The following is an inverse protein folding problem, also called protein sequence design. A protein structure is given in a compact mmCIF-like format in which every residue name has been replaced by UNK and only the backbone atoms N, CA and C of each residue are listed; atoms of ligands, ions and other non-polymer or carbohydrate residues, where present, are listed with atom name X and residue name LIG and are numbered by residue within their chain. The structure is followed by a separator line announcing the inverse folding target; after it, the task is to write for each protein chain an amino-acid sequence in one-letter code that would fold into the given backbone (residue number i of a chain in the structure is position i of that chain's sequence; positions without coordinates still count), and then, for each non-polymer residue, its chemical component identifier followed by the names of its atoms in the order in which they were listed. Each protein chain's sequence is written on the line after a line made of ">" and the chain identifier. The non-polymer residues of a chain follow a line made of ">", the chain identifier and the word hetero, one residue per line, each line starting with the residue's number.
data_IF_415190643366
#
_entry.id   IF_415190643366
#
_cell.length_a   1.000
_cell.length_b   1.000
_cell.length_c   1.000
_cell.angle_alpha   90.00
_cell.angle_beta   90.00
_cell.angle_gamma   90.00
#
_symmetry.space_group_name_H-M   'P 1'
#
loop_
_entity.id
_entity.type
_entity.pdbx_description
1 polymer ?
#
# COMPACT_ATOMS: atom_id res chain seq x y z
N UNK A 1 0.47 28.81 -0.39
CA UNK A 1 0.84 27.79 0.97
C UNK A 1 1.96 27.84 0.94
N UNK A 2 2.30 28.46 1.72
CA UNK A 2 4.15 28.79 2.00
C UNK A 2 4.86 27.35 3.18
N UNK A 3 5.15 26.17 2.32
CA UNK A 3 5.79 25.27 2.76
C UNK A 3 6.38 25.57 4.39
N UNK A 4 6.42 25.53 5.29
CA UNK A 4 7.67 25.92 6.59
C UNK A 4 8.45 24.63 6.46
N UNK A 5 9.88 24.55 6.21
CA UNK A 5 10.65 23.52 6.19
C UNK A 5 11.46 23.21 7.91
N UNK A 6 10.87 22.53 8.50
CA UNK A 6 12.24 22.09 9.62
C UNK A 6 13.24 21.84 9.63
N UNK A 7 14.31 22.46 10.00
CA UNK A 7 15.92 22.45 9.44
C UNK A 7 16.39 21.55 10.53
N UNK A 8 16.42 20.41 10.77
CA UNK A 8 17.20 19.85 11.83
C UNK A 8 18.35 20.00 12.27
N UNK A 9 18.69 20.64 13.39
CA UNK A 9 20.44 20.41 13.35
C UNK A 9 21.02 18.91 14.00
N UNK A 10 20.23 17.88 14.52
CA UNK A 10 20.57 16.86 15.46
C UNK A 10 21.51 15.90 14.63
N UNK A 11 21.54 15.59 13.30
CA UNK A 11 22.08 15.30 12.00
C UNK A 11 22.72 15.99 10.97
N UNK A 12 23.84 15.33 11.24
CA UNK A 12 24.56 16.10 10.01
C UNK A 12 24.49 15.76 8.46
N UNK A 13 24.20 15.94 7.58
CA UNK A 13 24.17 15.78 5.94
C UNK A 13 24.90 14.42 5.67
N UNK A 14 26.02 14.30 6.15
CA UNK A 14 27.00 13.34 5.75
C UNK A 14 26.35 12.08 6.53
N UNK A 15 25.93 11.95 7.98
CA UNK A 15 25.61 11.12 8.72
C UNK A 15 24.36 10.59 8.03
N UNK A 16 23.13 11.69 7.71
CA UNK A 16 22.03 11.25 7.08
C UNK A 16 22.34 10.63 5.76
N UNK A 17 22.83 10.89 4.84
CA UNK A 17 23.31 11.00 3.71
C UNK A 17 23.66 9.14 3.89
N UNK A 18 24.73 9.03 4.77
CA UNK A 18 24.93 7.49 5.17
C UNK A 18 24.08 6.65 5.53
N UNK A 19 23.37 7.33 6.34
CA UNK A 19 21.88 6.18 6.80
C UNK A 19 20.90 6.13 5.90
N UNK A 20 21.23 6.75 4.18
CA UNK A 20 20.27 6.35 3.63
C UNK A 20 20.71 5.71 2.11
N UNK A 21 21.80 4.87 2.62
CA UNK A 21 22.55 4.24 1.48
C UNK A 21 21.51 2.55 1.37
N UNK A 22 21.23 2.85 0.11
CA UNK A 22 21.13 1.80 -0.65
C UNK A 22 21.85 0.26 -0.92
N UNK A 23 21.36 -0.88 -0.66
CA UNK A 23 22.03 -1.68 -1.30
C UNK A 23 20.98 -3.00 -1.57
N UNK A 24 21.59 -3.42 -2.61
CA UNK A 24 20.49 -4.35 -3.47
C UNK A 24 20.79 -6.07 -2.51
N UNK A 25 21.73 -6.37 -1.98
CA UNK A 25 21.46 -7.79 -1.59
C UNK A 25 20.73 -8.24 -0.77
N UNK A 26 20.95 -6.96 0.51
CA UNK A 26 19.71 -6.93 1.88
C UNK A 26 18.44 -6.91 0.91
N UNK A 27 18.26 -5.82 0.26
CA UNK A 27 16.75 -6.00 -0.14
C UNK A 27 16.20 -6.88 -1.25
N UNK A 28 17.31 -7.88 -1.89
CA UNK A 28 16.31 -9.23 -2.29
C UNK A 28 15.77 -10.02 -1.78
N UNK A 29 16.77 -10.20 -0.45
CA UNK A 29 16.81 -11.44 0.67
C UNK A 29 15.87 -10.78 1.42
N UNK A 30 15.04 -9.91 1.93
CA UNK A 30 13.86 -9.04 2.94
C UNK A 30 12.93 -9.49 2.10
N UNK A 31 12.88 -9.12 1.09
CA UNK A 31 11.92 -9.47 -0.31
C UNK A 31 11.32 -10.93 -0.86
N UNK A 32 12.29 -12.01 -0.77
CA UNK A 32 12.06 -12.49 -1.06
C UNK A 32 11.61 -13.92 0.23
N UNK A 33 12.42 -13.42 1.34
CA UNK A 33 11.95 -13.79 2.52
C UNK A 33 10.75 -13.95 3.07
N UNK A 34 9.84 -12.63 2.98
CA UNK A 34 8.83 -12.03 3.01
C UNK A 34 7.71 -12.76 2.48
N UNK A 35 8.05 -12.66 0.77
CA UNK A 35 7.09 -13.88 -0.15
C UNK A 35 6.83 -14.62 0.38
N UNK A 36 8.19 -15.56 0.71
CA UNK A 36 8.32 -16.95 0.83
C UNK A 36 7.83 -17.25 2.44
N UNK A 37 7.43 -16.61 3.17
CA UNK A 37 6.80 -17.12 4.41
C UNK A 37 5.73 -16.41 4.52
N UNK A 38 5.43 -15.60 3.68
CA UNK A 38 4.18 -15.48 3.63
C UNK A 38 3.21 -16.42 2.71
N UNK A 39 3.90 -16.81 1.56
CA UNK A 39 2.86 -17.66 0.85
C UNK A 39 3.24 -19.35 1.45
N UNK A 40 4.19 -19.76 2.20
CA UNK A 40 4.46 -20.39 3.49
C UNK A 40 3.44 -20.70 4.39
N UNK A 41 2.87 -19.51 5.11
CA UNK A 41 2.05 -19.32 5.79
C UNK A 41 0.34 -19.11 5.38
N UNK A 42 0.33 -19.08 4.38
CA UNK A 42 -1.14 -19.08 3.28
C UNK A 42 -1.52 -20.68 3.23
N UNK A 43 -0.24 -21.14 2.86
CA UNK A 43 -0.53 -22.35 2.34
C UNK A 43 -0.73 -23.46 3.53
N UNK A 44 -0.29 -23.19 4.82
CA UNK A 44 -0.51 -24.13 6.09
C UNK A 44 -2.06 -23.52 6.08
N UNK A 45 -2.82 -22.65 6.15
CA UNK A 45 -3.79 -21.85 6.62
C UNK A 45 -4.65 -22.67 5.54
N UNK A 46 -4.75 -23.45 4.40
CA UNK A 46 -5.30 -23.40 3.59
C UNK A 46 -5.39 -25.46 3.76
N UNK A 47 -4.18 -25.97 4.11
CA UNK A 47 -4.02 -27.03 4.63
C UNK A 47 -5.26 -27.99 5.81
N UNK A 48 -5.23 -26.21 6.74
CA UNK A 48 -5.34 -26.66 7.52
C UNK A 48 -7.21 -26.36 8.04
N UNK A 49 -7.49 -25.65 6.34
CA UNK A 49 -9.17 -25.02 6.57
C UNK A 49 -10.19 -26.61 6.90
N UNK A 50 -10.07 -27.21 6.65
CA UNK A 50 -10.75 -28.32 7.12
C UNK A 50 -10.67 -28.80 8.38
N UNK A 51 -9.59 -28.56 8.85
CA UNK A 51 -9.33 -29.38 10.05
C UNK A 51 -10.29 -28.38 11.40
N UNK A 52 -9.61 -29.05 12.76
CA UNK A 52 -10.32 -28.17 13.77
C UNK A 52 -10.20 -26.93 13.98
N UNK A 53 -11.40 -26.25 14.79
CA UNK A 53 -11.59 -24.37 14.29
C UNK A 53 -10.42 -23.92 14.75
N UNK A 54 -9.64 -24.25 15.93
CA UNK A 54 -8.47 -23.38 16.55
C UNK A 54 -7.11 -23.41 15.85
N UNK A 55 -6.76 -24.73 14.54
CA UNK A 55 -5.72 -24.85 13.94
C UNK A 55 -6.15 -23.96 12.75
N UNK A 56 -7.16 -23.71 12.19
CA UNK A 56 -7.12 -22.59 11.14
C UNK A 56 -7.11 -21.17 11.12
N UNK A 57 -7.34 -21.16 13.04
CA UNK A 57 -8.14 -19.38 13.23
C UNK A 57 -6.29 -19.55 13.64
N UNK A 58 -5.75 -20.11 14.01
CA UNK A 58 -4.37 -19.45 14.35
C UNK A 58 -3.09 -19.53 13.01
N UNK A 59 -3.95 -20.50 12.23
CA UNK A 59 -2.90 -20.33 10.81
C UNK A 59 -3.38 -19.50 10.07
N UNK A 60 -4.59 -18.29 10.31
CA UNK A 60 -5.12 -17.28 10.09
C UNK A 60 -4.42 -15.95 10.44
N UNK A 61 -4.11 -16.24 12.00
CA UNK A 61 -3.26 -14.99 12.48
C UNK A 61 -1.78 -15.25 11.78
N UNK A 62 -1.80 -16.14 11.95
CA UNK A 62 -0.12 -16.15 11.54
C UNK A 62 0.10 -15.52 9.71
N UNK A 63 -1.01 -16.47 9.12
CA UNK A 63 -0.76 -15.82 7.91
C UNK A 63 -0.81 -13.72 7.41
N UNK A 64 -2.21 -13.38 8.68
CA UNK A 64 -2.17 -12.35 8.57
C UNK A 64 -1.33 -11.49 8.86
N UNK A 65 -0.53 -11.80 9.85
CA UNK A 65 0.99 -11.05 10.44
C UNK A 65 2.04 -11.28 9.10
N UNK A 66 2.14 -12.18 8.54
CA UNK A 66 2.81 -12.51 7.42
C UNK A 66 2.66 -11.39 6.23
N UNK A 67 1.62 -11.62 6.19
CA UNK A 67 0.97 -10.61 4.97
C UNK A 67 1.03 -9.21 5.02
N UNK A 68 0.73 -8.43 6.43
CA UNK A 68 1.10 -7.49 7.00
C UNK A 68 2.63 -7.04 7.05
N UNK A 69 3.83 -7.78 7.40
CA UNK A 69 4.38 -7.46 7.50
C UNK A 69 5.23 -8.11 5.97
N UNK A 70 4.73 -8.66 4.78
CA UNK A 70 4.86 -8.48 3.60
C UNK A 70 4.52 -7.10 2.47
N UNK A 71 3.43 -6.53 2.92
CA UNK A 71 3.29 -5.34 2.31
C UNK A 71 4.68 -4.03 3.00
N UNK A 72 5.27 -4.10 3.94
CA UNK A 72 6.15 -3.26 4.21
C UNK A 72 7.05 -2.91 3.11
N UNK A 73 7.52 -4.36 2.25
CA UNK A 73 8.67 -4.75 1.26
C UNK A 73 7.50 -3.50 -0.14
N UNK A 74 6.22 -3.89 -0.30
CA UNK A 74 5.60 -3.38 -1.14
C UNK A 74 5.62 -1.44 -0.93
N UNK A 75 5.37 -1.27 0.36
CA UNK A 75 5.77 0.28 0.60
C UNK A 75 7.04 1.09 0.96
N UNK A 76 7.82 0.33 1.27
CA UNK A 76 9.73 0.53 0.94
C UNK A 76 9.68 0.41 -0.87
N UNK A 77 9.31 -0.10 -1.54
CA UNK A 77 9.70 -0.40 -3.08
C UNK A 77 9.12 0.72 -3.71
N UNK A 78 7.86 0.80 -3.16
CA UNK A 78 6.87 2.52 -3.82
C UNK A 78 7.69 4.04 -3.89
N UNK A 79 8.21 3.79 -2.61
CA UNK A 79 9.40 4.55 -1.78
C UNK A 79 10.33 4.79 -3.00
N UNK A 80 11.06 3.72 -3.39
CA UNK A 80 12.21 3.30 -4.21
C UNK A 80 13.22 3.61 -3.23
N UNK A 81 13.10 3.11 -1.97
CA UNK A 81 14.22 3.34 -0.59
C UNK A 81 14.81 1.73 -0.83
N UNK A 82 13.72 0.90 -0.77
CA UNK A 82 14.69 -0.22 -0.96
C UNK A 82 15.86 -0.65 -1.70
N UNK A 83 15.56 -0.09 -3.23
CA UNK A 83 16.88 -1.21 -3.66
C UNK A 83 17.66 0.09 -4.09
N UNK A 84 18.89 0.13 -5.04
CA UNK A 84 20.03 0.93 -5.36
C UNK A 84 18.75 1.44 -6.93
N UNK A 85 18.43 0.71 -7.48
CA UNK A 85 18.30 0.96 -9.07
C UNK A 85 16.51 0.87 -8.92
N UNK A 86 16.37 2.17 -9.84
CA UNK A 86 14.76 2.69 -9.65
C UNK A 86 14.19 1.61 -10.23
N UNK A 87 14.94 0.74 -11.45
CA UNK A 87 13.57 -0.29 -12.33
C UNK A 87 13.30 -1.15 -10.89
N UNK A 88 14.28 -1.82 -9.99
CA UNK A 88 14.34 -3.05 -9.69
C UNK A 88 13.36 -2.49 -8.53
N UNK A 89 13.57 -1.37 -7.76
CA UNK A 89 12.10 -0.79 -7.08
C UNK A 89 10.67 -1.16 -7.80
N UNK A 90 10.49 -0.90 -9.02
CA UNK A 90 9.29 -0.82 -9.52
C UNK A 90 8.93 -2.31 -10.00
N UNK A 91 9.88 -2.92 -10.07
CA UNK A 91 9.63 -4.36 -10.94
C UNK A 91 8.64 -5.27 -9.28
N UNK A 92 9.48 -5.00 -7.70
CA UNK A 92 9.26 -5.47 -6.33
C UNK A 92 8.16 -5.03 -5.91
N UNK A 93 7.70 -3.20 -6.68
CA UNK A 93 6.66 -2.50 -5.99
C UNK A 93 5.33 -3.12 -6.96
N UNK A 94 5.58 -3.76 -8.01
CA UNK A 94 4.48 -4.85 -8.97
C UNK A 94 4.57 -5.37 -8.06
N UNK A 95 5.39 -6.79 -8.07
CA UNK A 95 5.00 -7.94 -7.38
C UNK A 95 4.27 -7.78 -6.29
N UNK A 96 4.62 -6.98 -5.44
CA UNK A 96 4.15 -6.83 -4.42
C UNK A 96 2.59 -6.38 -4.54
N UNK A 97 2.71 -5.48 -5.02
CA UNK A 97 1.17 -4.80 -5.67
C UNK A 97 0.09 -6.02 -5.97
N UNK A 98 0.97 -7.19 -6.68
CA UNK A 98 0.35 -8.18 -6.90
C UNK A 98 -0.51 -8.96 -5.55
N UNK A 99 0.71 -8.97 -4.59
CA UNK A 99 0.37 -9.93 -3.59
C UNK A 99 -0.81 -9.28 -2.91
N UNK A 100 -1.05 -8.22 -3.12
CA UNK A 100 -1.72 -7.37 -1.99
C UNK A 100 -3.45 -6.53 -2.78
N UNK A 101 -3.44 -6.57 -3.99
CA UNK A 101 -4.79 -6.33 -4.67
C UNK A 101 -4.60 -5.08 -4.85
N UNK A 102 -2.85 -4.09 -5.31
CA UNK A 102 -2.79 -2.90 -5.13
C UNK A 102 -2.03 -2.72 -6.44
N UNK A 103 -2.85 -2.16 -7.47
CA UNK A 103 -1.35 -1.17 -8.73
C UNK A 103 -0.78 -0.09 -7.91
N UNK A 104 0.56 -0.63 -7.73
CA UNK A 104 2.04 -0.13 -7.52
C UNK A 104 2.16 1.13 -7.70
N UNK A 105 1.61 1.46 -8.98
CA UNK A 105 1.52 3.18 -9.18
C UNK A 105 0.15 3.96 -8.77
N UNK A 106 -0.79 3.12 -8.75
CA UNK A 106 -1.76 3.82 -7.65
C UNK A 106 -1.84 3.86 -6.46
N UNK A 107 -1.28 2.62 -5.50
CA UNK A 107 -0.93 3.09 -4.18
C UNK A 107 0.63 4.19 -4.30
N UNK A 108 1.47 4.32 -4.77
CA UNK A 108 2.02 5.07 -4.82
C UNK A 108 1.71 6.78 -4.78
N UNK A 109 0.71 7.20 -5.80
CA UNK A 109 -0.18 8.08 -5.64
C UNK A 109 -1.00 8.13 -4.29
N UNK A 110 -1.74 7.06 -4.35
CA UNK A 110 -2.27 7.58 -2.93
C UNK A 110 -1.44 7.80 -1.48
N UNK A 111 0.01 7.00 -1.25
CA UNK A 111 0.83 6.94 -0.38
C UNK A 111 2.21 8.39 -0.25
N UNK A 112 1.54 8.52 -1.64
CA UNK A 112 2.50 9.99 -1.74
C UNK A 112 1.90 11.52 -1.20
N UNK A 113 0.45 11.06 -1.26
CA UNK A 113 -0.80 12.21 -0.81
C UNK A 113 -0.67 12.17 0.42
N UNK A 114 -0.30 11.09 1.41
CA UNK A 114 -0.57 11.01 2.81
C UNK A 114 0.36 11.49 2.95
N UNK A 115 1.45 11.23 3.01
CA UNK A 115 2.63 11.50 3.01
C UNK A 115 2.73 13.05 3.15
N UNK A 116 2.29 13.79 2.43
CA UNK A 116 2.50 15.38 2.00
C UNK A 116 1.22 16.11 2.63
N UNK A 117 -0.10 15.18 3.16
CA UNK A 117 -1.26 16.15 3.83
C UNK A 117 -1.66 14.85 4.97
N UNK A 118 -0.44 14.36 5.82
CA UNK A 118 -1.42 13.28 6.87
C UNK A 118 -1.98 14.06 7.68
N UNK A 119 -3.23 13.15 8.04
CA UNK A 119 -4.40 13.57 8.59
C UNK A 119 -5.00 14.74 8.69
N UNK A 120 -4.38 15.74 7.01
CA UNK A 120 -5.33 16.85 6.97
C UNK A 120 -6.71 16.36 6.29
N UNK A 121 -8.02 16.81 6.94
CA UNK A 121 -9.19 16.54 6.34
C UNK A 121 -9.44 16.55 5.03
N UNK A 122 -10.33 16.37 4.23
CA UNK A 122 -10.29 16.92 2.94
C UNK A 122 -9.32 16.35 1.87
N UNK A 123 -8.02 16.28 2.41
CA UNK A 123 -6.62 16.20 1.68
C UNK A 123 -6.36 15.28 1.49
N UNK A 124 -6.15 14.20 2.72
CA UNK A 124 -5.48 12.79 2.74
C UNK A 124 -6.35 11.43 2.36
N UNK A 125 -5.78 11.24 1.62
CA UNK A 125 -6.96 10.03 0.86
C UNK A 125 -7.19 8.84 2.15
N UNK A 126 -6.44 8.54 2.80
CA UNK A 126 -6.20 7.87 3.90
C UNK A 126 -7.72 8.21 4.78
N UNK A 127 -8.37 9.16 4.88
CA UNK A 127 -9.19 9.87 5.71
C UNK A 127 -9.96 10.74 4.98
N UNK A 128 -10.36 10.31 3.58
CA UNK A 128 -10.99 11.67 2.66
C UNK A 128 -11.43 10.33 1.96
N UNK A 129 -12.80 10.72 1.33
CA UNK A 129 -13.18 10.43 -0.03
C UNK A 129 -13.29 11.46 -0.96
N UNK A 130 -12.30 11.62 -1.97
CA UNK A 130 -12.19 12.89 -2.79
C UNK A 130 -11.76 13.91 -2.05
N UNK A 131 -12.55 15.08 -2.02
CA UNK A 131 -12.37 16.47 -1.42
C UNK A 131 -13.03 16.34 0.25
N UNK A 132 -13.68 15.23 0.48
CA UNK A 132 -14.38 15.59 1.97
C UNK A 132 -13.74 14.15 2.72
N UNK A 133 -13.71 14.85 4.17
CA UNK A 133 -13.42 14.30 4.98
C UNK A 133 -14.63 12.67 5.33
N UNK A 134 -14.06 11.69 5.84
CA UNK A 134 -15.01 10.38 6.09
C UNK A 134 -14.89 10.70 7.56
N UNK A 135 -16.25 10.23 8.10
CA UNK A 135 -16.19 10.11 9.55
C UNK A 135 -15.04 9.31 10.46
N UNK A 136 -15.12 9.55 11.85
CA UNK A 136 -14.08 9.26 12.42
C UNK A 136 -14.56 7.97 12.73
N UNK A 137 -13.86 6.65 12.66
CA UNK A 137 -14.35 5.59 12.66
C UNK A 137 -14.30 5.27 14.15
N UNK A 138 -13.13 5.89 15.16
CA UNK A 138 -13.33 6.21 16.86
C UNK A 138 -14.84 6.28 17.26
N UNK A 139 -14.86 7.08 16.62
CA UNK A 139 -16.09 7.94 17.11
C UNK A 139 -17.88 6.87 16.01
N UNK A 140 -17.76 6.31 15.59
CA UNK A 140 -18.71 5.62 15.13
C UNK A 140 -18.78 4.46 15.04
N UNK A 141 -19.36 3.43 16.14
CA UNK A 141 -19.59 2.06 15.85
C UNK A 141 -19.71 0.99 15.02
N UNK A 142 -20.52 1.15 14.40
CA UNK A 142 -20.83 0.54 13.01
C UNK A 142 -19.52 0.85 11.75
N UNK A 143 -19.04 2.03 11.93
CA UNK A 143 -17.93 2.30 11.15
C UNK A 143 -16.78 1.37 11.82
N UNK A 144 -16.30 1.39 12.86
CA UNK A 144 -15.53 0.55 13.21
C UNK A 144 -15.36 -0.85 13.24
N UNK A 145 -16.36 -1.44 13.68
CA UNK A 145 -16.87 -2.77 13.47
C UNK A 145 -16.84 -3.65 11.88
N UNK A 146 -17.04 -2.43 10.86
CA UNK A 146 -17.04 -2.95 9.55
C UNK A 146 -15.80 -2.86 9.25
N UNK A 147 -15.06 -1.77 9.81
CA UNK A 147 -13.41 -1.74 9.47
C UNK A 147 -12.72 -3.13 9.73
N UNK A 148 -12.91 -3.68 11.19
CA UNK A 148 -12.24 -4.65 11.69
C UNK A 148 -11.93 -6.15 10.85
N UNK A 149 -13.63 -6.28 9.76
CA UNK A 149 -13.65 -6.95 8.93
C UNK A 149 -12.94 -7.28 7.67
N UNK A 150 -12.12 -6.11 7.82
CA UNK A 150 -11.43 -5.32 6.50
C UNK A 150 -11.89 -5.34 5.22
N UNK A 151 -13.41 -5.70 5.20
CA UNK A 151 -14.06 -5.43 3.94
C UNK A 151 -14.10 -3.73 3.16
N UNK A 152 -14.24 -2.87 3.98
CA UNK A 152 -14.18 -1.41 3.91
C UNK A 152 -13.15 -1.26 2.63
N UNK A 153 -12.22 -1.74 3.58
CA UNK A 153 -10.56 -1.48 2.83
C UNK A 153 -10.48 -2.28 1.19
N UNK A 154 -10.58 -3.57 1.37
CA UNK A 154 -10.66 -4.56 0.35
C UNK A 154 -11.69 -3.98 -0.74
N UNK A 155 -13.43 -3.60 -0.36
CA UNK A 155 -13.97 -3.06 -1.38
C UNK A 155 -13.20 -1.36 -1.92
N UNK A 156 -12.14 -0.74 -0.95
CA UNK A 156 -12.02 0.10 -1.94
C UNK A 156 -11.12 -0.10 -2.78
N UNK A 157 -10.14 -1.17 -2.40
CA UNK A 157 -8.92 -1.47 -3.34
C UNK A 157 -9.69 -2.04 -4.41
N UNK A 158 -10.47 -2.97 -4.36
CA UNK A 158 -10.79 -3.45 -5.71
C UNK A 158 -11.85 -2.48 -6.29
N UNK A 159 -12.38 -1.39 -6.13
CA UNK A 159 -12.75 -0.36 -6.35
C UNK A 159 -11.96 0.58 -7.47
N UNK A 160 -10.55 1.06 -6.45
CA UNK A 160 -9.48 1.17 -7.56
C UNK A 160 -8.78 0.69 -8.88
N UNK A 161 -8.87 -0.75 -8.23
CA UNK A 161 -8.33 -1.56 -9.42
C UNK A 161 -9.61 -1.34 -10.56
N UNK A 162 -10.35 -1.59 -10.33
CA UNK A 162 -11.52 -1.87 -11.29
C UNK A 162 -11.38 0.23 -12.46
N UNK A 163 -11.43 1.12 -11.37
CA UNK A 163 -11.64 2.44 -12.20
C UNK A 163 -9.71 2.53 -12.52
N UNK A 164 -9.12 2.39 -12.22
CA UNK A 164 -8.14 1.80 -12.67
C UNK A 164 -7.90 1.57 -14.13
N UNK A 165 -8.39 -0.30 -13.89
CA UNK A 165 -8.72 -0.25 -15.06
C UNK A 165 -9.09 -0.19 -16.53
N UNK A 166 -10.23 0.69 -16.20
CA UNK A 166 -11.13 1.49 -16.76
C UNK A 166 -10.32 2.84 -17.26
N UNK A 167 -9.15 3.03 -16.87
CA UNK A 167 -8.14 4.25 -17.57
C UNK A 167 -8.70 5.35 -16.70
N UNK A 168 -8.78 5.27 -15.40
CA UNK A 168 -9.40 6.21 -14.18
C UNK A 168 -10.14 7.51 -14.87
N UNK A 169 -10.96 7.26 -15.28
CA UNK A 169 -12.14 8.42 -16.04
C UNK A 169 -11.88 9.82 -15.56
N UNK A 170 -11.78 10.97 -16.46
CA UNK A 170 -11.77 11.71 -15.82
C UNK A 170 -12.38 12.38 -15.00
N UNK A 171 -14.01 12.32 -14.84
CA UNK A 171 -15.02 13.24 -13.86
C UNK A 171 -14.89 12.16 -12.07
N UNK A 172 -14.48 10.63 -12.73
CA UNK A 172 -14.53 9.82 -11.13
C UNK A 172 -13.35 10.39 -10.43
N UNK A 173 -12.01 10.15 -11.38
CA UNK A 173 -10.82 10.65 -10.80
C UNK A 173 -10.98 12.00 -10.38
N UNK A 174 -11.69 13.10 -10.99
CA UNK A 174 -11.64 15.00 -10.46
C UNK A 174 -12.23 14.42 -8.59
N UNK A 175 -13.42 13.45 -8.44
CA UNK A 175 -14.63 13.67 -8.00
C UNK A 175 -14.29 12.46 -6.51
N UNK A 176 -13.28 11.32 -6.98
CA UNK A 176 -12.89 9.95 -5.82
C UNK A 176 -11.50 9.96 -5.49
N UNK A 177 -11.05 10.09 -6.49
CA UNK A 177 -9.68 10.11 -6.78
C UNK A 177 -8.54 11.14 -7.23
N UNK A 178 -9.05 12.17 -6.39
CA UNK A 178 -8.38 13.66 -6.89
C UNK A 178 -6.76 13.42 -7.03
N UNK A 179 -5.86 12.94 -6.58
CA UNK A 179 -4.98 12.30 -5.72
C UNK A 179 -3.75 11.62 -7.07
N UNK A 180 -5.20 10.72 -8.00
CA UNK A 180 -3.90 10.07 -9.17
C UNK A 180 -3.90 11.26 -10.09
N UNK A 181 -2.73 11.92 -10.33
CA UNK A 181 -2.16 13.03 -11.28
C UNK A 181 -2.96 12.13 -12.89
N UNK A 182 -3.01 12.84 -13.81
CA UNK A 182 -3.50 12.79 -15.28
C UNK A 182 -2.41 12.02 -15.37
N UNK A 183 -1.25 12.60 -15.53
CA UNK A 183 -0.04 11.67 -16.06
C UNK A 183 0.52 10.12 -16.06
N UNK A 184 -0.33 9.76 -14.78
CA UNK A 184 0.32 8.57 -14.16
C UNK A 184 -1.32 7.54 -14.48
N UNK A 185 -2.31 7.93 -15.11
CA UNK A 185 -3.59 7.33 -15.35
C UNK A 185 -2.96 6.10 -16.55
N UNK A 186 -1.85 6.08 -17.35
CA UNK A 186 -1.80 4.99 -17.96
C UNK A 186 -1.15 3.48 -17.42
N UNK A 187 0.02 4.44 -16.64
CA UNK A 187 0.77 3.65 -15.56
C UNK A 187 -0.53 2.47 -15.10
N UNK A 188 -1.43 3.33 -14.26
CA UNK A 188 -2.21 2.80 -13.00
C UNK A 188 -3.12 2.24 -14.08
N UNK A 189 -3.76 2.08 -15.15
CA UNK A 189 -4.67 1.52 -16.61
C UNK A 189 -3.68 0.19 -16.13
N UNK A 190 -2.63 -0.02 -16.47
CA UNK A 190 -1.72 -1.26 -17.46
C UNK A 190 -1.58 -1.98 -16.19
N UNK A 191 -1.06 -1.36 -14.79
CA UNK A 191 -0.99 -2.09 -13.76
C UNK A 191 -2.44 -3.07 -12.72
N UNK A 192 -3.56 -1.85 -13.16
CA UNK A 192 -4.52 -2.73 -13.05
C UNK A 192 -4.92 -3.61 -13.39
N UNK A 193 -4.94 -3.77 -15.09
CA UNK A 193 -4.86 -4.81 -15.82
C UNK A 193 -3.86 -6.01 -15.31
N UNK A 194 -2.83 -6.19 -14.96
CA UNK A 194 -1.72 -6.80 -14.74
C UNK A 194 -2.20 -7.16 -12.79
N UNK A 195 -2.33 -6.50 -12.02
CA UNK A 195 -3.20 -7.22 -10.99
C UNK A 195 -4.14 -7.78 -11.22
N UNK A 196 -5.33 -8.12 -11.69
CA UNK A 196 -6.25 -8.79 -12.02
C UNK A 196 -6.15 -10.14 -13.07
N UNK A 197 -5.44 -9.86 -14.03
CA UNK A 197 -4.80 -11.04 -14.79
C UNK A 197 -4.11 -12.39 -13.94
#
# INVERSE_FOLDING_TARGET
>A
MDSQFHTSTQLSKETLHGLMARSHYPAVGKFVLLTLVMLASGTVLVLTWSGPVWAWVLALLVFGACSCSAFAALHETAHGTAFGSRSANRVAAFLGGIAHLYPSSLFRELHFTHHRHTHEPGKDPEISLGHKPMPSMLTHPPLYLSWLTGLPLLLFKVMMIIMGALGMPGPIRKQLYPFVRPSQRMAVALESWGVMA
#
